data_IF_956260809096
#
_entry.id   IF_956260809096
#
_cell.length_a   1.000
_cell.length_b   1.000
_cell.length_c   1.000
_cell.angle_alpha   90.00
_cell.angle_beta   90.00
_cell.angle_gamma   90.00
#
_symmetry.space_group_name_H-M   'P 1'
#
loop_
_entity.id
_entity.type
_entity.pdbx_description
1 polymer ?
#
# COMPACT_ATOMS: atom_id res chain seq x y z
N UNK A 1 1.37 5.18 4.54
CA UNK A 1 2.15 6.15 3.11
C UNK A 1 3.40 5.13 2.48
N UNK A 2 4.45 4.51 3.40
CA UNK A 2 5.63 4.24 3.33
C UNK A 2 5.67 2.89 2.55
N UNK A 3 4.63 2.03 2.42
CA UNK A 3 4.76 0.93 1.40
C UNK A 3 4.38 1.03 0.27
N UNK A 4 3.01 0.94 -0.56
CA UNK A 4 2.39 1.17 -1.64
C UNK A 4 0.99 2.19 -1.42
N UNK A 5 1.21 3.44 -2.11
CA UNK A 5 0.48 4.32 -1.24
C UNK A 5 -0.77 4.26 -2.30
N UNK A 6 -1.95 4.36 -2.14
CA UNK A 6 -2.68 3.76 -3.15
C UNK A 6 -3.56 3.24 -2.20
N UNK A 7 -3.57 2.28 -1.81
CA UNK A 7 -3.93 1.00 -1.31
C UNK A 7 -3.95 1.31 0.75
N UNK A 8 -5.02 0.80 1.24
CA UNK A 8 -5.54 1.32 2.74
C UNK A 8 -4.14 0.24 3.96
N UNK A 9 -3.78 1.07 4.31
CA UNK A 9 -2.80 1.09 5.46
C UNK A 9 -2.96 -0.20 6.11
N UNK A 10 -2.04 -1.03 5.97
CA UNK A 10 -1.74 -2.77 6.75
C UNK A 10 -2.90 -3.49 6.33
N UNK A 11 -3.74 -3.13 4.78
CA UNK A 11 -4.40 -4.27 4.59
C UNK A 11 -4.30 -5.10 2.90
N UNK A 12 -2.93 -4.76 2.77
CA UNK A 12 -1.87 -5.57 1.62
C UNK A 12 -1.56 -7.06 2.30
N UNK A 13 -1.49 -8.25 1.79
CA UNK A 13 -1.24 -9.45 2.17
C UNK A 13 -2.35 -10.07 3.29
N UNK A 14 -1.67 -11.74 3.85
CA UNK A 14 -2.97 -12.46 4.27
C UNK A 14 -3.73 -11.61 5.17
N UNK A 15 -5.06 -12.31 5.39
CA UNK A 15 -6.38 -11.56 5.77
C UNK A 15 -6.50 -12.65 6.66
N UNK A 16 -7.15 -12.77 7.72
CA UNK A 16 -7.62 -13.85 8.84
C UNK A 16 -9.23 -14.14 7.73
N UNK A 17 -9.85 -15.06 8.72
CA UNK A 17 -11.84 -15.71 8.27
C UNK A 17 -12.06 -14.98 8.24
N UNK A 18 -12.25 -13.47 8.80
CA UNK A 18 -12.61 -12.30 9.00
C UNK A 18 -12.26 -11.25 8.23
N UNK A 19 -11.27 -11.22 7.31
CA UNK A 19 -11.31 -9.89 6.51
C UNK A 19 -9.92 -9.19 7.13
N UNK A 20 -9.74 -9.32 8.44
CA UNK A 20 -9.23 -8.34 9.13
C UNK A 20 -7.61 -8.83 8.53
N UNK A 21 -6.53 -7.52 8.38
CA UNK A 21 -5.35 -7.76 8.13
C UNK A 21 -4.29 -8.99 9.22
N UNK A 22 -3.98 -10.15 8.66
CA UNK A 22 -3.25 -11.01 9.69
C UNK A 22 -1.66 -10.35 9.88
N UNK A 23 -1.06 -9.67 8.94
CA UNK A 23 0.14 -9.72 7.92
C UNK A 23 0.80 -11.06 8.00
N UNK A 24 2.19 -11.11 7.54
CA UNK A 24 3.20 -12.23 7.18
C UNK A 24 4.73 -11.96 7.44
N UNK A 25 5.38 -13.35 7.27
CA UNK A 25 6.67 -13.04 7.36
C UNK A 25 7.52 -12.99 6.32
N UNK A 26 7.29 -12.60 5.36
CA UNK A 26 8.15 -12.17 4.15
C UNK A 26 7.03 -10.96 3.39
N UNK A 27 8.27 -9.34 2.98
CA UNK A 27 7.73 -8.17 2.55
C UNK A 27 8.42 -8.28 1.75
N UNK A 28 8.09 -7.46 0.57
CA UNK A 28 8.62 -6.83 -0.69
C UNK A 28 7.72 -5.49 -0.79
N UNK A 29 9.02 -4.50 -0.83
CA UNK A 29 8.69 -3.26 -1.08
C UNK A 29 9.60 -2.23 -2.32
N UNK A 30 8.86 -1.68 -3.13
CA UNK A 30 9.84 -0.69 -3.93
C UNK A 30 9.39 0.81 -4.17
N UNK A 31 9.42 1.88 -3.54
CA UNK A 31 9.44 3.00 -3.85
C UNK A 31 10.44 3.52 -4.88
N UNK A 32 9.14 4.71 -5.92
CA UNK A 32 10.44 5.07 -6.67
C UNK A 32 9.77 6.79 -7.26
N UNK A 33 10.33 7.08 -6.94
CA UNK A 33 9.84 8.81 -6.96
C UNK A 33 10.38 9.67 -7.65
N UNK A 34 10.02 10.31 -8.30
CA UNK A 34 10.79 11.26 -9.64
C UNK A 34 10.09 12.76 -8.67
N UNK A 35 10.98 13.54 -8.25
CA UNK A 35 11.39 14.91 -7.81
C UNK A 35 10.93 15.78 -9.18
N UNK A 36 9.51 16.68 -8.84
CA UNK A 36 9.32 17.95 -9.46
C UNK A 36 9.98 18.95 -9.61
N UNK A 37 10.09 19.76 -10.01
CA UNK A 37 11.14 21.45 -10.18
C UNK A 37 9.84 21.86 -9.23
N UNK A 38 10.49 22.85 -7.98
CA UNK A 38 9.48 23.69 -7.28
C UNK A 38 9.59 24.98 -7.66
N UNK A 39 8.89 25.91 -8.14
CA UNK A 39 9.50 27.19 -7.95
C UNK A 39 10.59 27.56 -6.28
N UNK A 40 11.18 28.86 -6.90
CA UNK A 40 12.28 29.01 -5.38
C UNK A 40 11.83 29.58 -4.19
N UNK A 41 10.60 29.76 -4.19
CA UNK A 41 10.30 30.21 -3.28
C UNK A 41 9.42 29.38 -2.26
N UNK A 42 9.30 28.29 -2.96
CA UNK A 42 8.93 26.80 -1.81
C UNK A 42 9.72 25.69 -2.17
N UNK A 43 11.09 25.90 -2.74
CA UNK A 43 11.96 24.82 -2.92
C UNK A 43 12.80 24.10 -1.95
N UNK A 44 12.54 25.00 -0.72
CA UNK A 44 13.19 24.54 1.08
C UNK A 44 12.29 24.05 1.58
N UNK A 45 10.74 24.30 1.12
CA UNK A 45 9.70 24.15 2.26
C UNK A 45 8.74 23.07 1.80
N UNK A 46 8.63 23.06 0.03
CA UNK A 46 7.92 21.30 -0.03
C UNK A 46 7.91 20.69 -1.10
N UNK A 47 8.37 19.71 -1.29
CA UNK A 47 8.57 19.26 -2.36
C UNK A 47 7.35 18.24 -3.06
N UNK A 48 7.46 18.31 -4.09
CA UNK A 48 6.50 17.63 -5.38
C UNK A 48 7.32 16.55 -5.70
N UNK A 49 6.31 15.42 -5.65
CA UNK A 49 6.97 14.24 -6.41
C UNK A 49 5.89 13.47 -7.17
N UNK A 50 6.44 12.87 -8.06
CA UNK A 50 5.66 11.68 -8.85
C UNK A 50 6.18 10.69 -8.49
N UNK A 51 5.24 9.46 -8.08
CA UNK A 51 5.77 7.92 -7.52
C UNK A 51 5.24 6.96 -8.48
N UNK A 52 6.21 5.90 -8.30
CA UNK A 52 5.34 4.19 -8.82
C UNK A 52 5.72 3.73 -7.92
N UNK A 53 5.01 3.06 -6.60
CA UNK A 53 5.06 2.01 -6.10
C UNK A 53 4.83 0.14 -6.55
N UNK A 54 5.52 -0.69 -5.55
CA UNK A 54 5.14 -2.18 -5.91
C UNK A 54 5.24 -2.20 -4.53
N UNK A 55 4.38 -3.08 -4.14
CA UNK A 55 5.09 -3.90 -2.80
C UNK A 55 3.73 -5.15 -2.62
N UNK A 56 4.30 -5.69 -1.71
CA UNK A 56 2.65 -6.57 -1.05
C UNK A 56 3.49 -7.38 0.20
N UNK A 57 2.72 -7.67 1.04
CA UNK A 57 3.06 -8.71 2.17
C UNK A 57 2.55 -10.30 2.10
N UNK A 58 3.71 -11.37 1.86
CA UNK A 58 3.36 -12.79 1.64
C UNK A 58 3.41 -13.73 3.38
N UNK A 59 3.00 -14.91 3.20
CA UNK A 59 3.36 -15.69 3.99
C UNK A 59 4.36 -16.90 3.32
N UNK A 60 5.38 -17.63 4.37
CA UNK A 60 6.05 -18.33 3.63
C UNK A 60 5.81 -19.45 4.72
N UNK A 61 6.02 -21.03 3.76
CA UNK A 61 5.45 -22.55 4.68
C UNK A 61 3.78 -22.68 4.18
N UNK A 62 4.03 -23.80 5.13
CA UNK A 62 2.66 -24.21 4.62
C UNK A 62 1.86 -24.32 5.99
N UNK A 63 1.99 -23.74 6.61
CA UNK A 63 1.54 -24.51 8.51
C UNK A 63 0.34 -23.92 8.67
N UNK A 64 -0.09 -22.67 8.13
CA UNK A 64 -0.87 -21.52 8.03
C UNK A 64 -1.97 -21.80 7.50
N UNK A 65 -3.16 -21.92 7.37
CA UNK A 65 -4.22 -21.26 6.19
C UNK A 65 -5.04 -20.45 6.52
N UNK A 66 -5.05 -19.39 5.39
CA UNK A 66 -6.62 -18.64 5.45
C UNK A 66 -7.01 -18.99 4.85
N UNK A 67 -8.60 -18.39 4.56
CA UNK A 67 -9.65 -18.42 4.28
C UNK A 67 -10.42 -17.51 3.49
N UNK A 68 -10.77 -17.69 2.58
CA UNK A 68 -11.99 -16.72 1.70
C UNK A 68 -12.84 -16.14 2.97
N UNK A 69 -14.02 -15.34 2.10
CA UNK A 69 -15.07 -15.03 2.73
C UNK A 69 -16.06 -16.03 3.04
N UNK A 70 -16.19 -17.44 2.18
CA UNK A 70 -16.91 -18.01 2.26
C UNK A 70 -16.54 -19.66 3.19
N UNK A 71 -15.74 -19.12 3.91
CA UNK A 71 -15.18 -19.84 4.76
C UNK A 71 -14.36 -21.22 4.64
N UNK A 72 -14.31 -21.74 3.58
CA UNK A 72 -13.95 -22.77 3.30
C UNK A 72 -12.94 -22.80 1.84
N UNK A 73 -12.50 -21.97 1.06
CA UNK A 73 -11.66 -21.85 0.35
C UNK A 73 -10.77 -21.56 0.56
N UNK A 74 -9.37 -22.17 0.51
CA UNK A 74 -8.26 -21.53 1.06
C UNK A 74 -7.43 -20.42 0.18
N UNK A 75 -7.73 -19.24 0.60
CA UNK A 75 -6.47 -18.48 -0.23
C UNK A 75 -5.16 -18.59 0.05
N UNK A 76 -4.34 -18.39 -0.74
CA UNK A 76 -2.48 -18.56 -0.85
C UNK A 76 -1.79 -17.36 -0.95
N UNK A 77 -1.24 -17.10 0.41
CA UNK A 77 -0.47 -15.65 0.15
C UNK A 77 0.92 -15.67 -0.23
N UNK A 78 1.35 -17.00 -0.70
CA UNK A 78 2.86 -17.35 -1.17
C UNK A 78 3.27 -16.60 -1.99
N UNK A 79 4.17 -15.91 -1.73
CA UNK A 79 5.47 -15.44 -3.31
C UNK A 79 5.20 -15.43 -4.11
N UNK A 80 4.01 -14.58 -4.94
CA UNK A 80 3.89 -14.62 -6.24
C UNK A 80 4.75 -13.58 -7.04
N UNK A 81 5.38 -13.38 -8.02
CA UNK A 81 5.15 -11.76 -9.05
C UNK A 81 3.77 -11.58 -9.23
N UNK A 82 2.81 -12.20 -9.90
CA UNK A 82 1.32 -11.58 -9.44
C UNK A 82 0.70 -11.33 -8.85
N UNK A 83 1.19 -11.03 -7.61
CA UNK A 83 0.59 -10.66 -6.31
C UNK A 83 1.21 -9.23 -5.46
N UNK A 84 2.17 -8.71 -6.50
CA UNK A 84 3.02 -7.42 -6.72
C UNK A 84 1.81 -6.31 -6.68
N UNK A 85 1.09 -5.87 -5.82
CA UNK A 85 0.35 -4.51 -5.95
C UNK A 85 1.33 -3.74 -6.71
N UNK A 86 0.70 -1.83 -7.13
CA UNK A 86 1.32 -1.13 -7.66
C UNK A 86 0.49 -0.21 -7.98
N UNK A 87 1.03 1.01 -7.46
CA UNK A 87 0.37 2.28 -7.91
C UNK A 87 1.22 3.61 -8.40
N UNK A 88 0.38 4.62 -8.72
CA UNK A 88 0.91 5.65 -9.24
C UNK A 88 0.24 6.87 -8.52
N UNK A 89 1.06 8.10 -8.84
CA UNK A 89 0.46 8.89 -7.89
C UNK A 89 1.41 10.15 -7.94
N UNK A 90 0.83 10.85 -7.34
CA UNK A 90 1.49 12.62 -6.82
C UNK A 90 1.91 12.48 -5.47
N UNK A 91 2.85 13.13 -4.71
CA UNK A 91 3.18 13.32 -3.55
C UNK A 91 3.72 14.41 -2.93
N UNK A 92 3.16 15.39 -1.48
CA UNK A 92 3.69 16.51 -1.29
C UNK A 92 4.34 16.05 -0.18
N UNK A 93 5.71 16.76 0.38
CA UNK A 93 5.94 17.16 1.32
C UNK A 93 5.93 18.20 1.17
N UNK A 94 5.50 18.74 2.93
CA UNK A 94 5.32 19.99 3.00
C UNK A 94 5.63 20.34 4.26
N UNK A 95 7.21 20.93 4.53
CA UNK A 95 7.60 21.64 5.78
C UNK A 95 6.82 22.71 6.38
N UNK A 96 6.07 22.35 7.29
CA UNK A 96 5.40 23.74 8.38
C UNK A 96 6.06 24.19 9.58
N UNK A 97 5.67 24.75 10.14
CA UNK A 97 6.37 25.35 10.99
C UNK A 97 5.87 24.53 12.28
N UNK A 98 5.00 23.41 12.26
CA UNK A 98 4.67 22.71 13.55
C UNK A 98 4.84 20.62 13.00
N UNK A 99 5.84 20.79 12.02
CA UNK A 99 6.21 19.58 11.53
C UNK A 99 6.02 19.21 10.47
N UNK A 100 6.44 17.92 9.61
CA UNK A 100 6.56 17.13 8.83
C UNK A 100 5.48 16.94 8.34
N UNK A 101 4.47 17.64 7.16
CA UNK A 101 3.12 17.49 6.66
C UNK A 101 3.31 16.09 5.37
N UNK A 102 2.81 14.91 5.27
CA UNK A 102 3.00 14.25 4.31
C UNK A 102 2.04 14.08 3.55
N UNK A 103 1.11 14.02 2.13
CA UNK A 103 0.29 13.54 1.37
C UNK A 103 0.06 13.24 0.19
N UNK A 104 -0.39 12.58 -0.13
CA UNK A 104 -0.57 11.59 -1.38
C UNK A 104 -1.93 11.31 -2.04
N UNK A 105 -1.69 11.29 -3.12
CA UNK A 105 -2.78 10.72 -4.17
C UNK A 105 -2.57 9.83 -5.09
N UNK A 106 -2.65 8.41 -4.77
CA UNK A 106 -2.35 7.09 -5.56
C UNK A 106 -3.76 6.34 -5.71
N UNK A 107 -3.15 6.06 -6.89
CA UNK A 107 -3.65 5.05 -7.85
C UNK A 107 -3.51 3.97 -8.28
N UNK A 108 -4.38 2.83 -7.09
CA UNK A 108 -3.84 1.59 -7.68
C UNK A 108 -3.88 1.24 -9.16
N UNK A 109 -2.91 0.44 -10.02
CA UNK A 109 -3.32 -0.13 -10.89
C UNK A 109 -3.31 -1.58 -11.50
N UNK A 110 -3.67 -2.08 -10.47
CA UNK A 110 -3.96 -3.56 -10.20
C UNK A 110 -4.87 -4.55 -9.03
N UNK A 111 -5.14 -3.11 -8.29
CA UNK A 111 -6.33 -3.62 -7.09
C UNK A 111 -7.33 -4.87 -7.65
N UNK A 112 -7.41 -5.75 -6.96
CA UNK A 112 -8.24 -6.50 -7.04
C UNK A 112 -9.69 -6.56 -5.98
N UNK A 113 -10.85 -6.59 -6.86
CA UNK A 113 -11.98 -5.93 -6.18
C UNK A 113 -12.57 -7.23 -5.34
N UNK A 114 -12.83 -7.90 -4.15
CA UNK A 114 -13.72 -8.89 -3.82
C UNK A 114 -14.77 -9.50 -4.36
N UNK A 115 -14.40 -10.66 -5.18
CA UNK A 115 -15.84 -11.09 -5.91
C UNK A 115 -16.04 -12.41 -4.99
N UNK A 116 -16.93 -12.97 -5.14
CA UNK A 116 -17.54 -14.36 -4.20
C UNK A 116 -17.10 -15.47 -5.17
N UNK A 117 -16.76 -15.00 -6.73
CA UNK A 117 -16.24 -15.85 -7.81
C UNK A 117 -14.58 -16.63 -7.59
N UNK A 118 -14.09 -15.10 -7.09
CA UNK A 118 -12.39 -15.00 -6.61
C UNK A 118 -11.83 -15.76 -5.16
N UNK A 119 -12.91 -16.33 -4.66
CA UNK A 119 -13.14 -16.81 -3.08
C UNK A 119 -12.04 -15.53 -2.07
N UNK A 120 -11.78 -14.51 -2.69
CA UNK A 120 -10.39 -13.67 -1.93
C UNK A 120 -11.22 -12.73 -1.47
N UNK A 121 -11.03 -11.71 -0.36
CA UNK A 121 -11.21 -10.96 0.61
C UNK A 121 -10.85 -9.81 -0.60
N UNK A 122 -9.97 -9.47 -1.42
CA UNK A 122 -10.29 -8.14 -2.12
C UNK A 122 -9.10 -7.31 -1.55
N UNK A 123 -8.36 -6.40 -2.49
CA UNK A 123 -7.64 -5.68 -2.15
C UNK A 123 -8.57 -4.39 -1.22
N UNK A 124 -8.24 -3.57 -0.18
CA UNK A 124 -8.70 -2.06 -0.17
C UNK A 124 -7.74 -1.05 -0.38
N UNK A 125 -8.40 0.09 -0.93
CA UNK A 125 -8.15 1.16 -1.46
C UNK A 125 -8.10 2.77 -0.89
N UNK A 126 -6.91 3.49 -0.58
CA UNK A 126 -7.42 4.68 -0.01
C UNK A 126 -6.50 5.56 -0.95
N UNK A 127 -7.37 6.23 -1.86
CA UNK A 127 -6.61 7.55 -2.51
C UNK A 127 -6.08 8.40 -1.92
N UNK A 128 -6.52 9.43 -1.12
CA UNK A 128 -6.22 10.54 -0.59
C UNK A 128 -5.45 9.86 0.54
N UNK A 129 -3.87 9.51 0.82
CA UNK A 129 -3.77 9.41 2.32
C UNK A 129 -2.63 10.68 2.92
N UNK A 130 -2.27 10.96 3.93
CA UNK A 130 -2.06 12.21 4.84
C UNK A 130 -1.50 11.79 6.35
N UNK A 131 -0.25 12.17 6.77
CA UNK A 131 0.76 11.79 8.05
C UNK A 131 0.72 13.41 8.50
N UNK A 132 1.25 13.44 9.99
CA UNK A 132 1.17 14.78 10.49
C UNK A 132 2.35 14.06 11.80
N UNK A 133 3.45 14.78 11.40
CA UNK A 133 4.44 14.81 12.18
C UNK A 133 5.73 13.87 12.55
N UNK A 134 6.84 14.20 13.28
CA UNK A 134 7.87 13.26 13.20
C UNK A 134 7.35 11.88 13.05
N UNK A 135 7.81 10.79 12.09
CA UNK A 135 7.48 9.90 11.94
C UNK A 135 8.95 9.19 12.43
N UNK A 136 9.15 7.99 13.17
CA UNK A 136 9.83 7.21 13.37
C UNK A 136 9.22 6.09 13.03
#
# INVERSE_FOLDING_TARGET
PDSVRGFRESRLGPKDQFGNPYGGNFRLVSQNEIILPMPSKWAQTARVSAFFDIGNVFQTGSKLKFFGPDGSTVDNYHFSTKELKRSVGLAVQWLAPLGLFRFSFGVPLNARHGDPQLHGWGDETEGFQFSVGNAF
#
